data_IF_818554608938
#
_entry.id   IF_818554608938
#
_cell.length_a   1.000
_cell.length_b   1.000
_cell.length_c   1.000
_cell.angle_alpha   90.00
_cell.angle_beta   90.00
_cell.angle_gamma   90.00
#
_symmetry.space_group_name_H-M   'P 1'
#
loop_
_entity.id
_entity.type
_entity.pdbx_description
1 polymer ?
#
# COMPACT_ATOMS: atom_id res chain seq x y z
N UNK A 1 -18.00 -26.37 -23.05
CA UNK A 1 -17.18 -25.54 -24.18
C UNK A 1 -15.89 -24.77 -24.06
N UNK A 2 -14.96 -24.92 -24.21
CA UNK A 2 -14.04 -23.97 -23.89
C UNK A 2 -13.88 -22.44 -24.75
N UNK A 3 -13.90 -21.50 -24.21
CA UNK A 3 -13.93 -20.33 -24.62
C UNK A 3 -12.46 -19.90 -25.45
N UNK A 4 -12.27 -19.04 -26.91
CA UNK A 4 -11.43 -18.37 -27.19
C UNK A 4 -11.02 -17.55 -26.92
N UNK A 5 -9.43 -17.36 -27.19
CA UNK A 5 -8.97 -16.23 -26.91
C UNK A 5 -9.60 -14.78 -27.05
N UNK A 6 -10.19 -15.17 -28.46
CA UNK A 6 -10.71 -13.73 -28.89
C UNK A 6 -11.89 -13.59 -27.57
N UNK A 7 -12.76 -14.21 -27.89
CA UNK A 7 -13.89 -14.41 -26.33
C UNK A 7 -13.49 -13.93 -24.94
N UNK A 8 -12.51 -14.49 -25.02
CA UNK A 8 -11.77 -13.75 -23.61
C UNK A 8 -11.26 -12.16 -23.83
N UNK A 9 -10.87 -11.92 -24.66
CA UNK A 9 -10.22 -10.68 -25.03
C UNK A 9 -11.95 -9.65 -25.05
N UNK A 10 -12.11 -9.76 -25.94
CA UNK A 10 -13.81 -9.30 -26.15
C UNK A 10 -14.39 -9.20 -24.67
N UNK A 11 -14.84 -10.40 -23.92
CA UNK A 11 -15.64 -9.98 -22.67
C UNK A 11 -14.98 -9.28 -21.33
N UNK A 12 -13.56 -9.42 -21.77
CA UNK A 12 -13.16 -8.55 -20.41
C UNK A 12 -12.04 -7.73 -21.27
N UNK A 13 -12.85 -6.36 -21.53
CA UNK A 13 -12.91 -4.95 -22.34
C UNK A 13 -13.44 -3.97 -21.44
N UNK A 14 -12.58 -3.16 -20.97
CA UNK A 14 -12.86 -1.92 -19.54
C UNK A 14 -13.28 -0.87 -20.93
N UNK A 15 -14.45 0.17 -20.81
CA UNK A 15 -14.60 1.19 -22.23
C UNK A 15 -13.15 2.22 -21.65
N UNK A 16 -12.54 2.81 -22.91
CA UNK A 16 -10.85 4.05 -22.43
C UNK A 16 -11.66 5.30 -22.16
N UNK A 17 -12.95 5.78 -22.29
CA UNK A 17 -12.98 6.93 -21.82
C UNK A 17 -13.61 7.08 -20.59
N UNK A 18 -13.60 6.13 -19.92
CA UNK A 18 -14.07 6.06 -18.32
C UNK A 18 -12.88 6.41 -17.42
N UNK A 19 -11.70 6.07 -18.01
CA UNK A 19 -10.40 6.03 -17.53
C UNK A 19 -9.75 7.54 -17.83
N UNK A 20 -8.64 8.01 -17.02
CA UNK A 20 -8.14 9.53 -17.31
C UNK A 20 -6.85 8.91 -16.99
N UNK A 21 -6.30 7.81 -16.16
CA UNK A 21 -4.57 7.62 -16.18
C UNK A 21 -4.62 6.13 -16.37
N UNK A 22 -5.44 5.54 -16.25
CA UNK A 22 -5.46 3.67 -17.00
C UNK A 22 -5.82 3.83 -18.54
N UNK A 23 -5.23 5.02 -18.98
CA UNK A 23 -5.90 5.03 -20.67
C UNK A 23 -4.78 4.55 -21.55
N UNK A 24 -3.45 4.42 -21.41
CA UNK A 24 -2.34 4.36 -22.13
C UNK A 24 -1.51 3.01 -22.12
N UNK A 25 -1.42 1.89 -23.39
CA UNK A 25 0.08 1.09 -22.82
C UNK A 25 0.70 1.37 -21.84
N UNK A 26 1.31 0.53 -20.89
CA UNK A 26 1.73 0.95 -19.41
C UNK A 26 3.23 0.16 -19.56
N UNK A 27 4.40 0.77 -20.61
CA UNK A 27 5.89 0.32 -20.55
C UNK A 27 6.25 -0.86 -19.63
N UNK A 28 6.74 -2.01 -20.02
CA UNK A 28 7.55 -2.92 -19.26
C UNK A 28 9.23 -2.94 -19.06
N UNK A 29 9.50 -2.15 -18.56
CA UNK A 29 10.86 -1.87 -17.99
C UNK A 29 11.54 -3.35 -18.57
N UNK A 30 12.22 -2.67 -19.61
CA UNK A 30 13.65 -3.81 -20.52
C UNK A 30 13.20 -4.68 -21.23
N UNK A 31 12.01 -4.81 -21.58
CA UNK A 31 11.85 -6.13 -22.75
C UNK A 31 10.97 -5.31 -23.60
N UNK A 32 10.61 -4.45 -24.06
CA UNK A 32 9.90 -3.64 -25.40
C UNK A 32 8.68 -4.36 -25.58
N UNK A 33 8.08 -4.77 -24.06
CA UNK A 33 6.44 -5.34 -24.33
C UNK A 33 6.07 -3.55 -23.43
N UNK A 34 5.05 -4.42 -23.79
CA UNK A 34 3.90 -3.05 -23.55
C UNK A 34 2.41 -3.66 -23.20
N UNK A 35 1.56 -3.31 -22.04
CA UNK A 35 0.82 -3.75 -21.11
C UNK A 35 -0.11 -3.00 -22.06
N UNK A 36 -1.28 -3.42 -22.32
CA UNK A 36 -2.60 -3.21 -22.72
C UNK A 36 -3.09 -2.38 -21.72
N UNK A 37 -4.25 -1.76 -21.96
CA UNK A 37 -5.12 -0.75 -20.64
C UNK A 37 -5.59 -2.25 -19.71
N UNK A 38 -6.21 -2.94 -20.85
CA UNK A 38 -7.01 -4.34 -19.99
C UNK A 38 -5.91 -5.22 -19.25
N UNK A 39 -4.71 -5.33 -19.49
CA UNK A 39 -3.84 -6.05 -18.99
C UNK A 39 -3.66 -5.42 -17.99
N UNK A 40 -3.46 -3.70 -17.38
CA UNK A 40 -3.19 -3.31 -16.40
C UNK A 40 -4.13 -3.06 -15.70
N UNK A 41 -5.53 -3.16 -15.82
CA UNK A 41 -6.39 -3.25 -15.20
C UNK A 41 -6.67 -4.77 -14.08
N UNK A 42 -6.60 -5.42 -15.39
CA UNK A 42 -6.36 -6.91 -14.77
C UNK A 42 -5.28 -7.28 -13.67
N UNK A 43 -4.56 -6.57 -13.73
CA UNK A 43 -3.15 -6.62 -12.87
C UNK A 43 -3.54 -6.10 -11.61
N UNK A 44 -4.33 -4.73 -11.89
CA UNK A 44 -4.31 -3.92 -10.86
C UNK A 44 -5.67 -4.95 -9.58
N UNK A 45 -6.44 -5.26 -10.25
CA UNK A 45 -7.92 -6.24 -9.75
C UNK A 45 -7.09 -7.40 -9.18
N UNK A 46 -5.79 -7.97 -9.90
CA UNK A 46 -5.22 -9.23 -9.21
C UNK A 46 -4.57 -8.79 -8.08
N UNK A 47 -3.77 -8.02 -7.90
CA UNK A 47 -3.03 -7.35 -7.14
C UNK A 47 -3.98 -7.28 -5.78
N UNK A 48 -5.19 -6.42 -5.98
CA UNK A 48 -5.98 -5.92 -4.91
C UNK A 48 -6.51 -7.21 -4.35
N UNK A 49 -7.02 -8.64 -5.19
CA UNK A 49 -7.23 -9.46 -5.19
C UNK A 49 -6.38 -10.47 -3.81
N UNK A 50 -5.24 -10.37 -4.17
CA UNK A 50 -4.12 -10.78 -3.11
C UNK A 50 -3.96 -9.84 -1.75
N UNK A 51 -4.38 -8.40 -2.19
CA UNK A 51 -4.39 -7.85 -0.75
C UNK A 51 -5.36 -7.87 0.16
N UNK A 52 -6.53 -8.58 -0.68
CA UNK A 52 -7.58 -8.48 0.35
C UNK A 52 -7.46 -9.79 0.69
N UNK A 53 -7.16 -10.79 -0.08
CA UNK A 53 -7.08 -12.08 0.36
C UNK A 53 -6.01 -11.89 2.16
N UNK A 54 -4.60 -11.39 1.66
CA UNK A 54 -4.20 -11.02 2.58
C UNK A 54 -4.75 -10.77 3.98
N UNK A 55 -5.30 -9.19 4.28
CA UNK A 55 -6.02 -9.22 5.14
C UNK A 55 -7.76 -9.70 5.95
N UNK A 56 -7.80 -10.44 5.25
CA UNK A 56 -9.05 -11.46 5.57
C UNK A 56 -8.77 -12.58 5.83
N UNK A 57 -7.55 -12.98 5.56
CA UNK A 57 -7.07 -14.18 6.34
C UNK A 57 -7.35 -15.73 5.19
N UNK A 58 -7.52 -15.09 3.83
CA UNK A 58 -8.09 -15.97 3.13
C UNK A 58 -7.04 -16.81 2.37
N UNK A 59 -5.87 -15.74 2.24
CA UNK A 59 -4.43 -15.82 1.13
C UNK A 59 -3.63 -16.83 2.30
N UNK A 60 -2.82 -17.69 1.67
CA UNK A 60 -1.19 -18.10 3.05
C UNK A 60 -0.23 -17.74 2.12
N UNK A 61 0.04 -15.90 3.07
CA UNK A 61 1.33 -15.26 2.36
C UNK A 61 2.13 -15.29 2.98
N UNK A 62 3.31 -15.08 2.06
CA UNK A 62 4.51 -15.03 2.54
C UNK A 62 4.37 -13.16 2.92
N UNK A 63 4.67 -13.30 4.35
CA UNK A 63 4.75 -12.08 4.99
C UNK A 63 5.98 -11.37 5.69
N UNK A 64 6.65 -10.62 5.56
CA UNK A 64 7.64 -9.69 5.92
C UNK A 64 7.56 -10.22 7.62
N UNK A 65 8.50 -10.56 8.82
CA UNK A 65 8.74 -10.36 10.07
C UNK A 65 9.95 -9.68 10.35
N UNK A 66 9.21 -9.36 11.47
CA UNK A 66 10.72 -9.26 12.58
C UNK A 66 11.14 -10.27 13.52
N UNK A 67 12.30 -10.65 13.80
CA UNK A 67 12.51 -11.60 14.72
C UNK A 67 12.42 -11.37 16.31
N UNK A 68 12.21 -12.33 17.08
CA UNK A 68 12.73 -11.61 18.63
C UNK A 68 13.83 -11.12 18.62
N UNK A 69 14.90 -11.26 18.14
CA UNK A 69 16.62 -10.45 18.00
C UNK A 69 16.32 -9.43 17.51
N UNK A 70 14.99 -8.91 16.76
CA UNK A 70 14.97 -7.35 15.71
C UNK A 70 15.07 -7.83 14.71
N UNK A 71 15.65 -9.20 14.07
CA UNK A 71 16.13 -9.12 12.49
C UNK A 71 14.67 -8.98 11.97
N UNK A 72 15.11 -8.50 10.49
CA UNK A 72 14.30 -8.25 9.25
C UNK A 72 14.43 -9.32 8.35
N UNK A 73 13.16 -10.22 8.30
CA UNK A 73 13.40 -11.86 7.33
C UNK A 73 12.25 -10.99 6.45
N UNK A 74 13.19 -10.91 5.41
CA UNK A 74 12.43 -11.06 4.24
C UNK A 74 11.81 -11.87 3.17
N UNK A 75 12.35 -13.07 3.67
CA UNK A 75 11.84 -14.30 2.99
C UNK A 75 11.09 -14.86 4.08
N UNK A 76 9.71 -15.07 3.42
CA UNK A 76 9.20 -16.40 3.83
C UNK A 76 8.53 -16.77 4.87
N UNK A 77 7.86 -16.00 5.91
CA UNK A 77 7.29 -16.62 7.18
C UNK A 77 5.64 -16.85 6.40
N UNK A 78 5.27 -18.19 6.27
CA UNK A 78 4.00 -18.24 6.23
C UNK A 78 3.46 -17.48 6.98
N UNK A 79 1.79 -17.15 6.81
CA UNK A 79 1.18 -16.26 7.31
C UNK A 79 0.31 -17.52 8.97
N UNK A 80 0.60 -18.82 8.34
CA UNK A 80 -0.59 -19.26 9.78
C UNK A 80 -2.05 -18.96 9.59
N UNK A 81 -1.95 -18.95 10.71
CA UNK A 81 -3.40 -18.67 11.63
C UNK A 81 -3.36 -16.82 11.77
N UNK A 82 -2.04 -16.08 11.91
CA UNK A 82 -2.09 -14.92 11.82
C UNK A 82 -3.02 -14.09 10.71
N UNK A 83 -3.89 -13.23 11.06
CA UNK A 83 -4.26 -12.37 10.61
C UNK A 83 -4.70 -11.07 10.92
N UNK A 84 -4.67 -9.87 10.11
CA UNK A 84 -4.17 -8.07 10.68
C UNK A 84 -5.09 -7.77 10.69
N UNK A 85 -5.79 -7.36 12.32
CA UNK A 85 -6.32 -6.77 12.89
C UNK A 85 -6.01 -5.22 12.58
N UNK A 86 -5.37 -4.75 12.22
CA UNK A 86 -4.64 -3.02 11.90
C UNK A 86 -3.73 -3.04 10.53
N UNK A 87 -3.69 -1.98 9.85
CA UNK A 87 -3.47 -1.86 8.79
C UNK A 87 -2.38 -0.56 8.62
N UNK A 88 -1.50 -0.41 8.99
CA UNK A 88 -0.63 0.79 8.27
C UNK A 88 -0.10 0.65 6.92
N UNK A 89 -0.53 1.80 6.51
CA UNK A 89 -0.13 1.91 4.91
C UNK A 89 0.93 2.79 4.66
N UNK A 90 1.99 2.80 4.13
CA UNK A 90 3.52 3.89 4.29
C UNK A 90 2.80 4.73 3.25
N UNK A 91 2.43 5.89 3.87
CA UNK A 91 1.90 6.99 3.34
C UNK A 91 2.56 7.62 2.04
N UNK A 92 1.59 8.68 1.36
CA UNK A 92 2.73 8.59 -0.22
C UNK A 92 2.66 7.65 -1.85
N UNK A 93 2.94 6.50 -0.90
CA UNK A 93 2.89 5.78 -2.07
C UNK A 93 1.64 4.55 -2.11
N UNK A 94 1.66 3.84 -0.67
CA UNK A 94 0.62 2.84 -0.60
C UNK A 94 -1.11 3.49 -0.36
N UNK A 95 -0.93 5.03 -0.07
CA UNK A 95 -2.29 5.52 -0.55
C UNK A 95 -3.34 4.83 -1.18
N UNK A 96 -2.87 5.01 -2.51
CA UNK A 96 -3.70 4.07 -3.44
C UNK A 96 -4.13 2.81 -3.25
N UNK A 97 -3.21 2.06 -2.83
CA UNK A 97 -3.86 0.90 -2.16
C UNK A 97 -4.38 0.44 -1.25
N UNK A 98 -4.72 1.21 -0.48
CA UNK A 98 -5.56 1.59 0.81
C UNK A 98 -7.17 1.95 -0.14
N UNK A 99 -7.02 3.09 -1.25
CA UNK A 99 -8.23 3.26 -1.92
C UNK A 99 -9.11 2.08 -2.96
N UNK A 100 -7.94 0.95 -3.05
CA UNK A 100 -8.29 0.17 -3.81
C UNK A 100 -8.94 -0.75 -3.10
N UNK A 101 -8.16 -1.21 -2.44
CA UNK A 101 -8.68 -2.19 -1.01
C UNK A 101 -10.11 -1.73 -0.56
N UNK A 102 -10.13 -0.56 -0.02
CA UNK A 102 -11.41 0.39 0.06
C UNK A 102 -12.97 -0.47 -0.89
N UNK A 103 -12.25 0.23 -2.09
CA UNK A 103 -13.33 0.64 -3.50
C UNK A 103 -13.85 -0.89 -3.55
N UNK A 104 -12.74 -2.24 -2.96
CA UNK A 104 -13.40 -3.82 -3.75
C UNK A 104 -13.57 -4.87 -2.95
N UNK A 105 -13.83 -4.29 -1.18
CA UNK A 105 -13.39 -4.75 -0.66
C UNK A 105 -14.62 -6.17 -0.50
N UNK A 106 -16.23 -5.27 -0.49
CA UNK A 106 -17.38 -5.75 -0.42
C UNK A 106 -17.14 -7.39 -1.68
N UNK A 107 -16.57 -7.15 -2.90
CA UNK A 107 -17.08 -7.67 -3.82
C UNK A 107 -15.60 -8.89 -3.73
N UNK A 108 -14.61 -8.55 -2.90
CA UNK A 108 -13.54 -9.50 -3.04
C UNK A 108 -13.02 -10.37 -1.65
N UNK A 109 -13.89 -9.74 -0.64
CA UNK A 109 -13.64 -10.29 0.81
C UNK A 109 -14.07 -11.64 0.63
N UNK A 110 -13.56 -12.55 1.83
CA UNK A 110 -14.35 -13.89 2.13
C UNK A 110 -15.50 -13.77 2.30
N UNK A 111 -16.67 -14.12 2.56
CA UNK A 111 -17.88 -14.11 3.02
C UNK A 111 -17.70 -14.01 4.66
N UNK A 112 -18.59 -12.65 5.21
CA UNK A 112 -18.24 -12.34 6.80
C UNK A 112 -17.00 -11.80 7.08
N UNK A 113 -15.97 -12.07 6.45
CA UNK A 113 -14.89 -10.75 6.73
C UNK A 113 -14.96 -9.83 7.09
N UNK A 114 -14.58 -9.24 8.42
CA UNK A 114 -14.31 -7.72 9.00
C UNK A 114 -12.87 -7.20 8.45
N UNK A 115 -13.46 -6.22 7.81
CA UNK A 115 -11.96 -5.16 6.84
C UNK A 115 -11.59 -4.85 8.41
N UNK A 116 -10.02 -5.28 8.31
CA UNK A 116 -9.12 -4.35 9.33
C UNK A 116 -9.07 -2.76 9.48
N UNK A 117 -8.66 -2.27 10.61
CA UNK A 117 -8.73 -0.77 10.74
C UNK A 117 -7.51 -0.27 9.69
N UNK A 118 -7.61 0.60 8.99
CA UNK A 118 -6.61 1.24 8.26
C UNK A 118 -5.90 2.57 8.44
N UNK A 119 -4.61 3.02 8.43
CA UNK A 119 -4.22 4.13 8.96
C UNK A 119 -3.00 4.49 7.73
N UNK A 120 -2.59 5.36 8.11
CA UNK A 120 -1.34 6.27 7.19
C UNK A 120 -0.24 6.82 8.07
N UNK A 121 0.86 5.93 7.75
CA UNK A 121 2.00 6.61 8.46
C UNK A 121 2.68 7.05 7.11
N UNK A 122 3.75 8.20 6.56
CA UNK A 122 4.47 9.01 5.87
C UNK A 122 6.11 8.49 6.56
N UNK A 123 6.53 6.56 6.73
CA UNK A 123 7.98 6.75 7.28
C UNK A 123 8.55 6.54 5.91
N UNK A 124 9.35 7.38 5.13
CA UNK A 124 9.93 7.40 4.12
C UNK A 124 11.66 7.24 4.90
N UNK A 125 12.22 6.01 4.19
CA UNK A 125 13.58 5.81 4.47
C UNK A 125 14.52 7.16 4.23
N UNK A 126 14.02 8.02 3.12
CA UNK A 126 15.36 9.46 2.77
C UNK A 126 15.34 10.45 4.53
N UNK A 127 14.09 10.35 4.88
CA UNK A 127 14.23 10.88 6.07
C UNK A 127 14.55 10.41 7.45
N UNK A 128 14.73 8.94 7.39
CA UNK A 128 15.23 8.42 8.53
C UNK A 128 16.45 7.74 8.40
N UNK A 129 17.10 7.78 7.10
CA UNK A 129 18.58 7.05 7.13
C UNK A 129 20.14 8.55 7.79
N UNK A 130 19.39 9.82 7.44
CA UNK A 130 20.23 10.19 8.18
C UNK A 130 20.92 10.10 9.65
N UNK A 131 19.99 9.92 10.60
CA UNK A 131 19.94 9.64 11.75
C UNK A 131 20.74 8.66 11.87
N UNK A 132 20.75 7.67 10.95
CA UNK A 132 22.13 6.46 10.58
C UNK A 132 23.14 6.96 10.20
N UNK A 133 23.60 7.62 10.43
CA UNK A 133 25.15 8.43 9.75
C UNK A 133 25.35 8.80 8.12
N UNK A 134 24.16 8.04 7.07
CA UNK A 134 24.12 7.90 6.14
C UNK A 134 23.94 9.30 5.16
N UNK A 135 25.38 10.12 4.86
CA UNK A 135 25.04 11.20 4.49
C UNK A 135 24.56 11.58 2.92
N UNK A 136 23.76 12.49 2.50
CA UNK A 136 22.85 12.49 1.23
C UNK A 136 22.63 11.58 1.03
N UNK A 137 20.82 11.17 1.91
CA UNK A 137 20.43 9.85 1.51
C UNK A 137 19.54 10.03 0.17
N UNK A 138 19.59 11.25 -0.28
CA UNK A 138 18.64 11.24 -1.64
C UNK A 138 19.10 11.55 -2.50
N UNK A 139 20.78 11.21 -2.46
CA UNK A 139 21.47 10.92 -3.89
C UNK A 139 21.73 9.62 -4.32
N UNK A 140 21.84 8.65 -3.19
CA UNK A 140 21.64 7.18 -3.13
C UNK A 140 21.20 6.44 -3.99
N UNK A 141 21.72 5.40 -4.93
CA UNK A 141 20.93 4.37 -5.29
C UNK A 141 20.21 3.71 -4.25
N UNK A 142 18.86 3.74 -4.82
CA UNK A 142 17.60 3.19 -4.07
C UNK A 142 17.49 1.87 -4.22
N UNK A 143 18.17 1.51 -4.66
CA UNK A 143 18.35 -0.09 -5.39
C UNK A 143 19.31 -0.79 -4.12
N UNK A 144 20.73 -0.38 -3.78
CA UNK A 144 21.17 -0.80 -2.70
C UNK A 144 20.59 -1.11 -1.22
N UNK A 145 21.38 -2.36 -0.65
CA UNK A 145 20.85 -2.76 0.72
C UNK A 145 21.38 -1.37 1.52
N UNK A 146 20.71 -0.87 2.32
CA UNK A 146 21.48 -0.37 3.51
C UNK A 146 21.32 -1.08 4.98
N UNK A 147 22.39 -1.17 5.86
CA UNK A 147 22.31 -0.86 7.21
C UNK A 147 21.34 -0.60 7.66
N UNK A 148 19.88 -1.06 8.61
CA UNK A 148 19.12 -0.34 9.03
C UNK A 148 19.56 -0.69 10.73
N UNK A 149 19.77 0.60 11.46
CA UNK A 149 20.03 0.65 12.98
C UNK A 149 18.97 1.74 13.37
N UNK A 150 17.87 1.12 14.03
CA UNK A 150 17.01 1.91 14.78
C UNK A 150 17.26 2.11 15.66
N UNK A 151 18.64 1.78 16.81
CA UNK A 151 18.62 2.30 17.61
C UNK A 151 19.48 3.46 17.64
N UNK A 152 19.97 3.88 16.36
CA UNK A 152 20.44 5.42 16.23
C UNK A 152 19.00 6.75 15.87
N UNK A 153 17.66 6.09 15.88
CA UNK A 153 16.78 6.98 16.01
C UNK A 153 16.46 7.82 17.07
N UNK A 154 16.33 8.78 17.49
CA UNK A 154 16.25 9.39 18.73
C UNK A 154 14.72 8.80 19.45
N UNK A 155 14.76 8.32 20.44
CA UNK A 155 13.90 7.76 21.79
C UNK A 155 12.57 9.08 21.06
N UNK A 156 13.09 9.58 21.81
CA UNK A 156 12.18 11.32 21.55
C UNK A 156 11.16 10.75 20.33
N UNK A 157 11.73 10.71 19.03
CA UNK A 157 10.41 10.22 17.56
C UNK A 157 9.82 8.77 17.97
N UNK A 158 10.66 8.42 18.82
CA UNK A 158 9.75 6.95 18.87
C UNK A 158 8.33 7.29 20.10
N UNK A 159 9.13 7.74 21.03
CA UNK A 159 7.43 8.58 21.81
C UNK A 159 6.74 8.96 20.98
N UNK A 160 7.02 10.05 20.09
CA UNK A 160 5.55 10.68 19.18
C UNK A 160 5.18 9.81 18.39
N UNK A 161 5.87 8.57 17.96
CA UNK A 161 5.15 8.05 17.09
C UNK A 161 3.91 7.06 18.19
N UNK A 162 4.90 6.27 19.09
CA UNK A 162 3.54 6.10 20.19
C UNK A 162 2.50 6.44 21.09
N UNK A 163 2.49 8.12 20.51
CA UNK A 163 1.79 8.83 21.14
C UNK A 163 0.37 8.98 19.90
N UNK A 164 0.36 8.61 18.67
CA UNK A 164 -0.08 8.53 17.77
C UNK A 164 -1.39 7.18 17.84
N UNK A 165 -0.50 6.64 18.99
CA UNK A 165 -1.92 5.36 19.33
C UNK A 165 -2.07 5.11 20.56
N UNK A 166 -1.59 5.60 21.12
CA UNK A 166 -1.95 6.12 22.90
C UNK A 166 -3.88 6.41 23.25
N UNK A 167 -4.19 5.66 24.00
CA UNK A 167 -5.89 5.64 24.25
C UNK A 167 -5.61 6.55 25.60
N UNK A 168 -6.97 7.19 25.61
CA UNK A 168 -7.10 8.75 26.39
C UNK A 168 -6.36 9.89 26.05
N UNK A 169 -6.48 10.66 26.96
CA UNK A 169 -5.85 12.15 26.96
C UNK A 169 -4.18 11.63 27.17
N UNK A 170 -3.90 12.78 26.90
CA UNK A 170 -1.93 13.07 27.14
C UNK A 170 -1.93 14.23 27.90
N UNK A 171 -1.08 14.30 29.24
CA UNK A 171 -0.67 15.07 29.55
C UNK A 171 0.67 15.76 29.05
N UNK A 172 0.68 17.40 28.39
CA UNK A 172 1.22 17.72 27.52
C UNK A 172 2.67 17.95 28.48
N UNK A 173 2.57 18.57 29.52
CA UNK A 173 3.87 18.88 30.24
C UNK A 173 4.76 17.81 30.11
N UNK A 174 3.88 16.15 30.36
CA UNK A 174 4.71 15.54 30.53
C UNK A 174 4.65 14.33 29.63
N UNK A 175 4.68 14.79 28.32
CA UNK A 175 4.24 13.77 27.33
C UNK A 175 5.37 12.56 27.36
N UNK A 176 6.30 12.83 27.46
CA UNK A 176 7.30 11.70 27.19
C UNK A 176 6.89 10.00 28.11
N UNK A 177 6.84 10.76 29.20
CA UNK A 177 7.33 9.58 30.16
C UNK A 177 5.87 9.31 29.89
N UNK A 178 4.45 10.42 29.99
CA UNK A 178 2.75 10.10 30.06
C UNK A 178 2.89 8.67 28.78
N UNK A 179 3.50 9.00 28.05
CA UNK A 179 2.67 7.89 26.49
C UNK A 179 3.21 6.74 27.01
N UNK A 180 4.26 6.76 27.74
CA UNK A 180 4.54 5.19 28.14
C UNK A 180 3.94 4.42 29.33
N UNK A 181 3.41 5.09 30.08
CA UNK A 181 2.41 4.78 30.86
C UNK A 181 0.81 4.15 30.42
N UNK A 182 0.90 4.79 29.30
CA UNK A 182 -0.62 4.50 28.97
C UNK A 182 -0.58 2.93 27.89
N UNK A 183 -1.86 2.41 27.57
CA UNK A 183 -1.99 1.51 27.02
C UNK A 183 -2.21 2.50 25.17
N UNK A 184 -1.81 1.54 24.51
CA UNK A 184 -2.35 1.70 23.22
C UNK A 184 -2.95 1.08 22.34
N UNK A 185 -3.73 1.78 21.39
CA UNK A 185 -4.63 0.30 20.35
C UNK A 185 -4.24 -0.55 19.56
N UNK A 186 -2.87 -0.63 19.54
CA UNK A 186 -2.33 -1.53 18.64
C UNK A 186 -1.50 -2.62 19.78
N UNK A 187 -1.91 -2.54 21.32
CA UNK A 187 -1.25 -3.14 21.83
C UNK A 187 -1.61 -4.80 21.91
N UNK A 188 -1.36 -5.81 21.75
CA UNK A 188 -1.47 -7.28 21.70
C UNK A 188 -2.16 -7.48 20.34
N UNK A 189 -2.04 -6.40 19.21
CA UNK A 189 -2.96 -6.70 17.71
C UNK A 189 -1.91 -7.44 16.52
N UNK A 190 -2.34 -7.91 15.76
CA UNK A 190 -1.56 -8.32 14.54
C UNK A 190 -1.87 -7.16 13.60
N UNK A 191 -0.76 -6.45 13.60
CA UNK A 191 -0.72 -4.93 12.87
C UNK A 191 0.87 -5.36 11.36
N UNK A 192 -0.34 -5.14 10.22
CA UNK A 192 -0.10 -5.14 8.64
C UNK A 192 0.60 -3.87 8.43
N UNK A 193 1.74 -3.84 8.20
CA UNK A 193 2.37 -2.84 7.42
C UNK A 193 2.31 -2.95 5.66
N UNK A 194 1.50 -2.10 4.95
CA UNK A 194 1.95 -2.42 3.84
C UNK A 194 2.62 -1.37 2.71
N UNK A 195 3.42 -1.37 1.86
CA UNK A 195 4.12 -0.48 0.70
C UNK A 195 3.87 -1.06 -0.79
N UNK A 196 3.82 0.07 -0.89
CA UNK A 196 3.31 -0.17 -2.45
C UNK A 196 4.33 -0.76 -3.59
N UNK A 197 6.11 -0.64 -3.71
CA UNK A 197 7.18 -1.73 -4.26
C UNK A 197 7.81 -1.88 -3.22
N UNK A 198 8.62 -3.51 -3.41
CA UNK A 198 9.64 -3.65 -2.84
C UNK A 198 10.62 -2.57 -4.01
N UNK A 199 11.65 -1.74 -3.22
CA UNK A 199 12.81 -1.38 -3.78
C UNK A 199 14.19 -2.18 -3.44
N UNK A 200 14.37 -1.67 -1.99
CA UNK A 200 15.82 -1.84 -1.21
C UNK A 200 14.79 -2.58 -0.09
N UNK A 201 13.31 -2.64 0.26
CA UNK A 201 12.81 -2.82 1.43
C UNK A 201 13.17 -1.46 2.23
N UNK A 202 14.24 -0.65 2.35
CA UNK A 202 14.77 -0.34 3.78
C UNK A 202 13.41 0.65 3.99
N UNK A 203 12.32 0.86 3.71
CA UNK A 203 11.57 1.90 3.83
C UNK A 203 10.70 0.70 4.90
N UNK A 204 10.24 0.06 4.04
CA UNK A 204 9.32 -1.41 5.06
C UNK A 204 10.22 -1.61 6.59
N UNK A 205 11.49 -2.10 6.55
CA UNK A 205 12.30 -2.45 7.28
C UNK A 205 12.31 -1.25 8.49
N UNK A 206 12.70 0.41 8.48
CA UNK A 206 12.57 1.51 8.63
C UNK A 206 11.35 1.27 9.68
N UNK A 207 10.33 1.46 8.93
CA UNK A 207 9.09 2.08 9.29
C UNK A 207 8.51 0.25 10.31
N UNK A 208 8.20 -0.85 9.97
CA UNK A 208 8.21 -2.30 10.76
C UNK A 208 8.76 -1.67 12.42
N UNK A 209 10.38 -1.40 12.04
CA UNK A 209 11.15 -1.47 13.26
C UNK A 209 10.77 -0.47 14.26
N UNK A 210 10.39 1.17 13.93
CA UNK A 210 9.86 1.92 14.37
C UNK A 210 8.59 1.60 15.05
N UNK A 211 7.56 1.46 14.70
CA UNK A 211 6.45 0.82 14.87
C UNK A 211 6.35 -0.12 16.04
N UNK A 212 7.59 -1.26 16.15
CA UNK A 212 8.12 -2.41 16.96
C UNK A 212 8.73 -1.77 18.67
N UNK A 213 9.68 -0.66 17.88
CA UNK A 213 10.26 0.06 18.83
C UNK A 213 8.23 1.18 19.91
N UNK A 214 7.93 1.60 19.06
CA UNK A 214 6.68 2.61 19.33
C UNK A 214 5.87 1.84 20.19
N UNK A 215 5.26 0.73 19.98
CA UNK A 215 4.77 -0.31 20.34
C UNK A 215 4.99 -1.81 20.20
N UNK A 216 5.97 -2.04 21.65
CA UNK A 216 6.65 -3.58 21.54
C UNK A 216 5.48 -4.87 21.61
N UNK A 217 4.37 -4.14 22.64
CA UNK A 217 3.15 -5.82 22.59
C UNK A 217 2.26 -6.27 20.56
N UNK A 218 2.69 -5.36 20.09
CA UNK A 218 2.20 -5.66 18.49
C UNK A 218 3.14 -6.86 17.87
N UNK A 219 2.79 -7.53 17.27
CA UNK A 219 2.70 -8.66 16.06
C UNK A 219 2.73 -7.69 15.11
N UNK A 220 3.93 -7.26 14.60
CA UNK A 220 4.18 -6.51 13.38
C UNK A 220 4.57 -7.43 12.32
N UNK A 221 3.64 -7.35 10.83
CA UNK A 221 4.03 -8.07 9.73
C UNK A 221 4.03 -6.69 8.54
N UNK A 222 4.70 -7.34 7.31
CA UNK A 222 4.84 -6.31 6.07
C UNK A 222 5.12 -7.25 4.79
N UNK A 223 4.07 -6.44 4.13
CA UNK A 223 3.59 -6.71 2.50
C UNK A 223 4.14 -5.40 1.99
N UNK A 224 4.13 -5.89 0.24
CA UNK A 224 4.11 -4.90 -0.50
C UNK A 224 3.10 -5.76 -2.02
N UNK A 225 2.65 -3.84 -1.99
CA UNK A 225 1.28 -4.29 -3.01
C UNK A 225 1.79 -4.54 -4.78
N UNK A 226 2.88 -4.12 -4.91
CA UNK A 226 3.34 -4.40 -6.10
C UNK A 226 4.91 -5.22 -6.00
N UNK A 227 4.98 -6.41 -6.97
CA UNK A 227 6.52 -6.87 -7.40
C UNK A 227 6.86 -5.84 -8.41
N UNK A 228 8.28 -5.84 -8.16
CA UNK A 228 8.92 -4.60 -8.53
C UNK A 228 9.83 -5.18 -10.12
N UNK A 229 9.21 -6.78 -10.52
CA UNK A 229 10.15 -7.37 -11.52
C UNK A 229 10.24 -6.69 -13.10
N UNK A 230 8.85 -5.78 -13.22
CA UNK A 230 8.87 -4.93 -14.54
C UNK A 230 8.34 -3.53 -14.82
N UNK A 231 7.63 -3.05 -14.06
CA UNK A 231 7.13 -1.96 -13.99
C UNK A 231 7.05 -1.04 -12.63
N UNK A 232 6.88 0.19 -12.60
CA UNK A 232 6.17 0.98 -11.38
C UNK A 232 4.30 1.60 -11.51
N UNK A 233 4.00 1.51 -10.29
CA UNK A 233 2.65 2.06 -10.27
C UNK A 233 2.18 3.02 -11.19
N UNK A 234 1.05 3.49 -12.03
CA UNK A 234 0.51 4.24 -13.14
C UNK A 234 0.42 5.29 -12.14
N UNK A 235 0.30 5.26 -10.97
CA UNK A 235 0.06 6.88 -10.04
C UNK A 235 1.91 7.66 -10.12
N UNK A 236 2.54 7.11 -10.64
CA UNK A 236 4.33 6.99 -10.43
C UNK A 236 4.23 8.10 -11.76
N UNK A 237 4.98 9.06 -12.27
CA UNK A 237 5.07 9.45 -13.54
C UNK A 237 6.13 8.86 -14.41
N UNK A 238 5.82 8.39 -15.95
CA UNK A 238 6.65 7.39 -16.50
C UNK A 238 7.91 8.09 -16.61
N UNK A 239 9.20 7.35 -16.20
CA UNK A 239 10.74 7.58 -15.92
C UNK A 239 10.83 8.24 -17.31
N UNK A 240 10.68 9.77 -17.40
CA UNK A 240 11.42 10.42 -18.46
C UNK A 240 13.12 10.78 -18.02
N UNK A 241 13.86 10.57 -18.58
CA UNK A 241 15.05 10.76 -18.71
C UNK A 241 15.46 12.52 -18.59
N UNK A 242 15.97 12.30 -17.08
CA UNK A 242 16.36 13.75 -16.44
C UNK A 242 15.43 14.76 -16.09
N UNK A 243 13.81 14.39 -15.68
CA UNK A 243 12.84 14.87 -15.00
C UNK A 243 12.45 14.39 -13.88
N UNK A 244 12.65 14.51 -13.04
CA UNK A 244 11.98 14.42 -11.39
C UNK A 244 10.28 15.47 -11.48
N UNK A 245 9.38 15.03 -12.39
CA UNK A 245 8.67 16.12 -11.64
C UNK A 245 7.65 15.64 -10.30
N UNK A 246 6.82 16.48 -10.23
CA UNK A 246 6.45 15.89 -8.66
C UNK A 246 5.44 14.70 -8.75
N UNK A 247 5.27 14.11 -8.09
CA UNK A 247 4.78 12.84 -8.09
C UNK A 247 3.56 12.98 -7.70
N UNK A 248 2.62 13.54 -8.96
CA UNK A 248 0.93 13.27 -7.91
C UNK A 248 -0.19 12.10 -8.38
N UNK A 249 -0.97 11.84 -7.53
CA UNK A 249 -1.80 10.82 -7.69
C UNK A 249 -1.14 10.00 -6.44
N UNK A 250 -1.05 10.22 -5.37
CA UNK A 250 -1.10 9.97 -4.30
C UNK A 250 -1.92 9.82 -3.12
N UNK A 251 -3.02 10.32 -3.59
CA UNK A 251 -4.54 10.62 -2.89
C UNK A 251 -4.19 11.26 -1.24
N UNK A 252 -3.19 11.42 -0.90
CA UNK A 252 -2.20 11.93 0.03
C UNK A 252 -0.94 13.12 -0.01
N UNK A 253 -0.86 13.82 0.92
CA UNK A 253 -0.05 14.73 0.66
C UNK A 253 1.12 14.64 1.73
N UNK A 254 2.58 15.08 1.92
CA UNK A 254 3.59 14.65 2.78
C UNK A 254 3.25 15.23 4.03
N UNK A 255 3.69 14.77 4.97
CA UNK A 255 3.47 15.43 6.28
C UNK A 255 3.86 17.02 6.32
N UNK A 256 3.01 17.75 7.25
CA UNK A 256 2.99 19.20 7.28
C UNK A 256 2.32 19.55 8.30
N UNK A 257 3.10 19.68 9.72
CA UNK A 257 2.98 19.65 11.31
C UNK A 257 2.34 20.90 11.52
N UNK A 258 1.90 22.50 10.57
CA UNK A 258 1.41 23.06 11.06
C UNK A 258 -0.07 22.97 10.58
N UNK A 259 -0.41 21.67 9.91
CA UNK A 259 -1.80 21.66 9.22
C UNK A 259 -2.30 21.13 10.99
N UNK A 260 -1.79 20.29 11.78
CA UNK A 260 -2.44 19.65 12.87
C UNK A 260 -2.96 20.75 14.05
N UNK A 261 -2.04 22.11 13.64
CA UNK A 261 -2.29 23.10 14.59
C UNK A 261 -3.66 23.30 14.46
N UNK A 262 -4.75 23.53 13.64
CA UNK A 262 -5.87 24.28 12.88
C UNK A 262 -6.48 23.20 13.78
N UNK A 263 -6.67 22.26 13.99
CA UNK A 263 -7.68 20.63 14.81
C UNK A 263 -8.29 21.20 15.83
N UNK A 264 -9.83 21.35 16.10
CA UNK A 264 -10.28 21.24 17.76
C UNK A 264 -9.00 20.65 18.26
N UNK A 265 -9.53 22.02 19.72
CA UNK A 265 -8.56 21.27 20.79
C UNK A 265 -9.28 20.05 21.47
N UNK A 266 -8.37 18.93 21.74
CA UNK A 266 -8.83 17.68 22.51
C UNK A 266 -7.75 16.90 22.13
N UNK A 267 -7.43 15.32 22.96
CA UNK A 267 -7.13 14.51 22.67
C UNK A 267 -6.18 13.82 21.60
N UNK A 268 -7.13 14.09 20.47
CA UNK A 268 -6.99 13.51 19.05
C UNK A 268 -5.74 14.46 18.59
N UNK A 269 -6.12 15.78 18.64
CA UNK A 269 -5.10 17.59 18.15
C UNK A 269 -3.85 16.92 19.20
N UNK A 270 -3.75 16.79 19.87
CA UNK A 270 -2.31 16.41 21.01
C UNK A 270 -1.99 15.35 20.65
N UNK A 271 -2.50 14.04 20.03
CA UNK A 271 -1.64 12.81 19.51
C UNK A 271 -1.15 13.44 18.30
N UNK A 272 -2.40 13.65 17.51
CA UNK A 272 -1.58 13.93 16.28
C UNK A 272 -0.47 14.82 15.48
N UNK A 273 -0.49 16.05 16.88
CA UNK A 273 0.46 16.89 17.01
C UNK A 273 2.07 16.55 17.10
N UNK A 274 1.85 15.45 18.15
CA UNK A 274 3.05 14.79 18.82
C UNK A 274 3.55 14.11 17.33
N UNK A 275 2.75 13.37 16.86
CA UNK A 275 2.97 12.52 15.41
C UNK A 275 3.68 13.26 14.09
N UNK A 276 2.79 14.58 14.24
CA UNK A 276 2.86 14.81 12.97
C UNK A 276 3.73 14.71 12.02
N UNK A 277 5.21 14.46 12.35
CA UNK A 277 6.66 14.44 11.37
C UNK A 277 6.16 13.06 10.48
N UNK A 278 5.36 11.88 10.60
CA UNK A 278 4.99 10.82 10.33
C UNK A 278 3.86 11.11 9.65
N UNK A 279 2.76 12.16 9.57
CA UNK A 279 1.30 11.71 9.59
C UNK A 279 1.44 12.69 8.12
N UNK A 280 0.46 11.85 7.36
CA UNK A 280 0.05 12.29 5.99
C UNK A 280 -0.72 13.97 6.06
N UNK A 281 -1.04 14.54 5.52
CA UNK A 281 -2.10 15.72 5.49
C UNK A 281 -3.19 15.75 3.90
N UNK A 282 -4.60 16.23 3.76
CA UNK A 282 -4.97 16.51 2.86
C UNK A 282 -3.86 17.16 2.11
N UNK A 283 -4.20 17.08 0.88
CA UNK A 283 -3.29 18.33 -0.10
C UNK A 283 -4.00 19.89 0.21
N UNK A 284 -2.86 20.84 1.11
CA UNK A 284 -3.14 22.03 1.17
C UNK A 284 -2.15 23.04 0.59
N UNK A 285 -2.34 24.30 0.58
CA UNK A 285 -1.21 25.47 0.46
C UNK A 285 -0.61 25.85 1.70
N UNK A 286 0.93 25.38 1.48
CA UNK A 286 1.87 25.73 2.69
C UNK A 286 1.57 27.10 3.75
N UNK A 287 1.54 28.11 2.94
CA UNK A 287 1.41 29.16 3.54
C UNK A 287 -0.19 29.72 4.41
N UNK A 288 -1.15 29.35 3.31
CA UNK A 288 -2.32 29.89 4.18
C UNK A 288 -2.85 28.42 4.76
N UNK A 289 -2.84 27.21 4.28
CA UNK A 289 -2.95 25.88 4.79
C UNK A 289 -4.85 26.10 4.63
N UNK A 290 -5.10 26.24 3.37
CA UNK A 290 -6.06 26.46 2.40
C UNK A 290 -6.29 24.86 1.52
N UNK A 291 -7.61 24.44 1.64
CA UNK A 291 -7.35 22.74 0.57
C UNK A 291 -6.71 22.90 -0.50
N UNK A 292 -6.28 22.10 -1.47
CA UNK A 292 -5.93 22.36 -2.58
C UNK A 292 -6.02 21.02 -3.19
N UNK A 293 -6.79 21.42 -4.40
CA UNK A 293 -7.05 20.84 -5.28
C UNK A 293 -5.91 19.74 -5.98
N UNK A 294 -5.48 18.26 -5.70
CA UNK A 294 -4.90 17.80 -6.27
C UNK A 294 -5.62 16.93 -7.55
N UNK A 295 -6.00 17.29 -9.09
CA UNK A 295 -5.81 16.92 -10.14
C UNK A 295 -5.70 15.48 -10.47
N UNK A 296 -4.71 15.30 -10.46
CA UNK A 296 -3.96 13.93 -10.60
C UNK A 296 -4.74 12.88 -9.71
N UNK A 297 -4.52 12.98 -8.32
CA UNK A 297 -5.37 12.66 -7.41
C UNK A 297 -6.58 12.43 -7.50
N UNK A 298 -7.77 13.16 -7.91
CA UNK A 298 -9.41 13.23 -8.55
C UNK A 298 -9.11 12.12 -9.51
N UNK A 299 -8.44 12.33 -10.21
CA UNK A 299 -8.32 11.44 -11.53
C UNK A 299 -8.15 9.95 -11.31
N UNK A 300 -7.29 9.87 -9.88
CA UNK A 300 -6.73 8.61 -9.86
C UNK A 300 -8.22 7.73 -9.02
N UNK A 301 -8.74 8.66 -8.20
CA UNK A 301 -9.85 8.30 -7.23
C UNK A 301 -11.22 7.91 -8.18
N UNK A 302 -11.38 8.26 -9.49
CA UNK A 302 -12.49 8.45 -10.47
C UNK A 302 -11.98 7.03 -11.29
N UNK A 303 -10.76 7.15 -11.40
CA UNK A 303 -10.25 5.57 -12.40
C UNK A 303 -10.53 4.68 -11.22
N UNK A 304 -10.00 4.49 -10.02
CA UNK A 304 -10.55 3.10 -8.82
C UNK A 304 -11.91 2.92 -8.91
N UNK A 305 -12.90 4.18 -8.95
CA UNK A 305 -13.85 3.73 -9.04
C UNK A 305 -14.45 3.39 -10.45
N UNK A 306 -14.37 3.53 -11.37
CA UNK A 306 -14.61 3.02 -12.75
C UNK A 306 -13.94 1.80 -12.70
N UNK A 307 -12.64 0.89 -12.26
CA UNK A 307 -12.22 -0.40 -12.00
C UNK A 307 -13.07 -1.17 -11.19
N UNK A 308 -13.63 -0.26 -9.97
CA UNK A 308 -14.65 -0.95 -9.50
C UNK A 308 -16.06 -1.42 -9.86
N UNK A 309 -16.19 -0.47 -10.71
CA UNK A 309 -17.68 -0.87 -11.50
C UNK A 309 -17.90 -1.82 -12.60
N UNK A 310 -16.72 -1.73 -13.32
CA UNK A 310 -16.29 -2.32 -15.00
C UNK A 310 -15.68 -3.52 -14.03
N UNK A 311 -15.08 -4.44 -13.02
CA UNK A 311 -15.34 -5.80 -12.55
C UNK A 311 -16.16 -6.19 -11.94
N UNK A 312 -17.01 -5.31 -11.71
CA UNK A 312 -18.68 -5.53 -11.11
C UNK A 312 -19.43 -6.25 -12.38
N UNK A 313 -19.26 -5.51 -13.74
CA UNK A 313 -20.05 -5.80 -14.88
C UNK A 313 -19.09 -6.88 -15.05
N UNK A 314 -18.48 -7.92 -14.64
CA UNK A 314 -17.18 -8.68 -15.47
C UNK A 314 -16.83 -8.18 -16.73
N UNK A 315 -16.43 -6.98 -16.61
CA UNK A 315 -15.30 -6.23 -17.66
C UNK A 315 -13.72 -6.65 -17.06
N UNK A 316 -13.29 -6.59 -16.50
CA UNK A 316 -12.07 -6.90 -15.95
C UNK A 316 -12.12 -8.58 -15.13
N UNK A 317 -11.02 -9.02 -15.99
CA UNK A 317 -10.44 -10.03 -15.69
C UNK A 317 -9.54 -9.88 -14.19
N UNK A 318 -10.12 -10.69 -12.92
CA UNK A 318 -9.54 -11.00 -11.99
C UNK A 318 -8.87 -12.23 -12.16
N UNK A 319 -7.07 -12.41 -12.39
CA UNK A 319 -6.59 -13.34 -12.12
C UNK A 319 -6.08 -14.22 -10.77
N UNK A 320 -6.52 -14.45 -9.99
CA UNK A 320 -6.41 -13.82 -8.67
C UNK A 320 -4.85 -15.16 -8.70
N UNK A 321 -4.12 -14.51 -7.75
CA UNK A 321 -2.63 -15.20 -7.16
C UNK A 321 -2.41 -15.34 -6.17
N UNK A 322 -2.01 -16.47 -5.27
CA UNK A 322 -1.56 -16.99 -4.27
C UNK A 322 -2.91 -16.94 -2.89
N UNK A 323 -3.94 -17.70 -3.93
CA UNK A 323 -5.24 -18.44 -3.43
C UNK A 323 -4.80 -19.90 -3.59
N UNK A 324 -5.79 -20.55 -2.98
CA UNK A 324 -5.60 -21.94 -3.14
C UNK A 324 -6.10 -22.20 -4.19
N UNK A 325 -6.29 -23.94 -4.85
CA UNK A 325 -6.73 -23.96 -6.18
C UNK A 325 -8.07 -24.22 -6.54
N UNK A 326 -8.97 -24.41 -5.03
CA UNK A 326 -10.14 -24.29 -5.03
C UNK A 326 -10.55 -22.98 -5.49
N UNK A 327 -10.53 -22.00 -4.56
CA UNK A 327 -11.15 -20.92 -4.65
C UNK A 327 -10.46 -19.99 -6.00
N UNK A 328 -8.95 -20.45 -6.41
CA UNK A 328 -8.49 -19.82 -7.86
C UNK A 328 -9.87 -20.10 -8.65
N UNK A 329 -10.38 -21.84 -8.46
CA UNK A 329 -11.23 -22.22 -9.71
C UNK A 329 -12.67 -20.76 -9.63
N UNK A 330 -13.16 -21.61 -8.08
CA UNK A 330 -14.29 -20.39 -7.67
C UNK A 330 -14.44 -18.95 -8.46
N UNK A 331 -12.94 -18.15 -8.35
CA UNK A 331 -12.86 -17.17 -8.98
C UNK A 331 -12.99 -16.71 -10.16
N UNK A 332 -12.48 -17.81 -10.77
CA UNK A 332 -12.77 -17.88 -12.47
C UNK A 332 -14.11 -18.62 -12.73
N UNK A 333 -14.99 -19.30 -12.09
CA UNK A 333 -16.59 -19.80 -12.33
C UNK A 333 -16.99 -18.22 -11.92
N UNK A 334 -16.96 -17.56 -11.39
CA UNK A 334 -17.53 -16.48 -11.12
C UNK A 334 -17.82 -15.61 -12.54
N UNK A 335 -16.43 -15.43 -13.05
CA UNK A 335 -16.23 -14.70 -14.18
C UNK A 335 -16.52 -15.46 -15.13
N UNK A 336 -17.32 -16.92 -15.10
CA UNK A 336 -17.51 -17.75 -15.82
C UNK A 336 -16.61 -17.53 -16.90
N UNK A 337 -15.47 -17.96 -16.60
CA UNK A 337 -14.01 -18.78 -17.79
C UNK A 337 -13.69 -20.05 -16.87
N UNK A 338 -12.98 -21.15 -17.28
CA UNK A 338 -12.35 -22.16 -16.79
C UNK A 338 -10.75 -22.04 -16.75
N UNK A 339 -9.97 -22.63 -15.81
CA UNK A 339 -8.83 -22.70 -15.99
C UNK A 339 -8.05 -22.86 -17.42
N UNK A 340 -8.70 -24.17 -18.18
CA UNK A 340 -8.19 -24.06 -19.47
C UNK A 340 -8.53 -23.35 -20.17
N UNK A 341 -9.54 -21.87 -20.52
CA UNK A 341 -10.02 -21.05 -20.86
C UNK A 341 -8.99 -19.79 -20.48
N UNK A 342 -8.16 -20.18 -19.62
CA UNK A 342 -7.15 -18.70 -19.11
C UNK A 342 -5.83 -18.89 -19.58
N UNK A 343 -5.30 -20.45 -19.94
CA UNK A 343 -4.03 -21.14 -19.95
C UNK A 343 -4.36 -21.00 -21.54
N UNK A 344 -5.02 -20.91 -22.37
CA UNK A 344 -5.21 -20.99 -23.83
C UNK A 344 -5.03 -19.82 -24.08
N UNK A 345 -5.72 -18.75 -23.38
CA UNK A 345 -5.37 -17.13 -23.63
C UNK A 345 -4.14 -16.70 -23.10
N UNK A 346 -3.57 -16.78 -21.95
CA UNK A 346 -1.92 -16.68 -21.65
C UNK A 346 -1.41 -17.26 -23.02
N UNK A 347 -1.23 -18.14 -23.32
CA UNK A 347 -0.09 -19.51 -24.48
C UNK A 347 -0.09 -18.08 -25.51
N UNK A 348 -1.63 -17.82 -25.84
CA UNK A 348 -1.62 -16.61 -27.31
C UNK A 348 -1.19 -15.00 -26.83
N UNK A 349 -0.66 -15.04 -25.73
CA UNK A 349 -0.10 -13.60 -25.43
C UNK A 349 -0.57 -13.03 -24.90
N UNK A 350 -2.22 -13.46 -24.09
CA UNK A 350 -3.41 -12.66 -23.15
C UNK A 350 -3.68 -11.52 -23.49
N UNK A 351 -3.11 -10.34 -23.11
CA UNK A 351 -3.31 -8.76 -23.08
C UNK A 351 -1.90 -8.27 -23.32
N UNK A 352 -0.80 -9.13 -23.81
CA UNK A 352 0.26 -8.62 -24.25
C UNK A 352 0.39 -8.52 -25.62
N UNK A 353 1.48 -7.10 -26.49
CA UNK A 353 1.44 -7.13 -27.39
C UNK A 353 3.49 -6.96 -27.30
N UNK A 354 3.65 -7.51 -28.34
CA UNK A 354 5.16 -7.28 -28.73
C UNK A 354 5.85 -5.77 -28.77
#
# INVERSE_FOLDING_TARGET
>A
MTKSPEQIRNKFHAPSENYQRFTEDQAIDGKGWVWTKDKVLSHYVTLTDRMVGILDGSSPQKVISIDDDGNYNSFNAEQGDWKPQEVLYLAKSAAPVEALVDAMWEQMAAEGAEKPHGDMLAIDRRDFLSYMGVTNPYDQDDSTPKKIDISKIPQELISRIRAYFVEGDIDMDNWQEDVWSKPTRLDGRNVLVVDEVKNSGATMEIAMKMIKAAVPEADIKGTYFWDKTNSVPIWYPPKKPGKTGPVGGRLVAPPDPKWWDKMPEGAEKKRRKLAAFVLPTPFHDTETMEPVRDLMSDQLAQDIAYMTYDYADGKILNNPIDRSDDEWVEVLAKQGITPEDLRQFNDKGGFGKP
#
